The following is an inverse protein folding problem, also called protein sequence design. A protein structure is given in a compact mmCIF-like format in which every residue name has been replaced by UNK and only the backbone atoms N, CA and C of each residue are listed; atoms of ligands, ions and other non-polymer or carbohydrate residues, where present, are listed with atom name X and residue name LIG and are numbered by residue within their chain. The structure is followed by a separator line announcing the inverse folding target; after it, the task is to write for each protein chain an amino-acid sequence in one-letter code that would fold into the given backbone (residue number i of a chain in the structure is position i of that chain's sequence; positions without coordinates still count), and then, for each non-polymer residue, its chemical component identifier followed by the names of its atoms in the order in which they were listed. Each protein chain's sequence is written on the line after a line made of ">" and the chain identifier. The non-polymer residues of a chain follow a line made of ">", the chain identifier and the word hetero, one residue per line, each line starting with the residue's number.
data_IF_075138432033
#
_entry.id   IF_075138432033
#
_cell.length_a   1.000
_cell.length_b   1.000
_cell.length_c   1.000
_cell.angle_alpha   90.00
_cell.angle_beta   90.00
_cell.angle_gamma   90.00
#
_symmetry.space_group_name_H-M   'P 1'
#
loop_
_entity.id
_entity.type
_entity.pdbx_description
1 polymer ?
#
# COMPACT_ATOMS: atom_id res chain seq x y z
N UNK A 1 -39.23 19.98 -2.18
CA UNK A 1 -38.11 21.01 -2.50
C UNK A 1 -38.68 21.67 -3.88
N UNK A 2 -38.46 23.15 -3.44
CA UNK A 2 -38.58 23.80 -4.32
C UNK A 2 -38.21 23.95 -5.78
N UNK A 3 -38.24 24.22 -6.68
CA UNK A 3 -37.69 24.30 -8.14
C UNK A 3 -36.18 24.61 -7.83
N UNK A 4 -36.02 25.97 -7.13
CA UNK A 4 -35.18 26.96 -7.17
C UNK A 4 -33.89 25.45 -5.95
N UNK A 5 -34.16 25.03 -5.10
CA UNK A 5 -33.65 24.28 -4.64
C UNK A 5 -32.58 22.86 -5.60
N UNK A 6 -33.77 22.70 -6.21
CA UNK A 6 -33.76 21.79 -7.45
C UNK A 6 -32.72 22.00 -7.99
N UNK A 7 -32.59 23.04 -8.67
CA UNK A 7 -31.54 23.84 -9.59
C UNK A 7 -30.37 24.05 -9.40
N UNK A 8 -30.24 24.51 -7.60
CA UNK A 8 -28.83 24.71 -6.96
C UNK A 8 -28.43 23.37 -6.96
N UNK A 9 -28.89 22.13 -6.53
CA UNK A 9 -28.56 20.70 -6.34
C UNK A 9 -27.72 20.96 -8.00
N UNK A 10 -28.88 20.70 -9.26
CA UNK A 10 -28.26 20.20 -10.27
C UNK A 10 -27.10 21.07 -10.97
N UNK A 11 -27.24 22.17 -10.58
CA UNK A 11 -25.70 22.94 -11.15
C UNK A 11 -24.24 23.00 -10.16
N UNK A 12 -24.82 22.32 -9.11
CA UNK A 12 -23.91 21.53 -8.22
C UNK A 12 -23.25 20.36 -8.29
N UNK A 13 -23.73 19.66 -9.46
CA UNK A 13 -23.96 18.37 -9.92
C UNK A 13 -24.54 16.94 -8.95
N UNK A 14 -25.11 17.53 -7.80
CA UNK A 14 -25.73 16.48 -6.75
C UNK A 14 -26.72 15.95 -7.36
N UNK A 15 -26.86 14.95 -8.66
CA UNK A 15 -28.28 14.50 -8.38
C UNK A 15 -28.85 13.31 -7.62
N UNK A 16 -29.78 13.70 -6.74
CA UNK A 16 -30.04 12.95 -5.82
C UNK A 16 -31.52 12.50 -5.68
N UNK A 17 -31.93 11.02 -5.12
CA UNK A 17 -32.96 10.83 -5.66
C UNK A 17 -34.71 11.56 -5.88
N UNK A 18 -34.61 12.60 -4.90
CA UNK A 18 -35.34 13.82 -5.04
C UNK A 18 -35.69 14.77 -5.82
N UNK A 19 -34.16 14.83 -6.60
CA UNK A 19 -34.08 16.01 -7.92
C UNK A 19 -34.46 14.52 -8.99
N UNK A 20 -34.18 13.77 -9.50
CA UNK A 20 -34.97 12.78 -9.98
C UNK A 20 -36.65 12.79 -10.17
N UNK A 21 -37.04 12.36 -8.45
CA UNK A 21 -38.13 12.30 -8.51
C UNK A 21 -39.14 13.84 -9.29
N UNK A 22 -38.24 14.67 -8.73
CA UNK A 22 -38.89 16.05 -9.75
C UNK A 22 -38.89 16.25 -10.55
N UNK A 23 -37.51 16.08 -11.65
CA UNK A 23 -37.28 16.07 -12.72
C UNK A 23 -38.55 15.09 -13.37
N UNK A 24 -39.14 14.07 -13.06
CA UNK A 24 -40.39 13.39 -13.66
C UNK A 24 -41.53 14.12 -13.69
N UNK A 25 -41.76 15.20 -13.08
CA UNK A 25 -42.68 15.94 -12.93
C UNK A 25 -42.62 17.70 -13.40
N UNK A 26 -41.42 18.12 -13.29
CA UNK A 26 -41.41 19.40 -13.53
C UNK A 26 -40.79 19.63 -14.72
N UNK A 27 -42.07 20.43 -15.83
CA UNK A 27 -41.25 20.86 -17.36
C UNK A 27 -39.98 21.47 -17.65
N UNK A 28 -40.20 22.56 -16.47
CA UNK A 28 -39.08 23.67 -16.07
C UNK A 28 -37.81 23.29 -15.63
N UNK A 29 -37.71 22.24 -14.84
CA UNK A 29 -36.29 21.68 -14.20
C UNK A 29 -35.73 20.68 -15.20
N UNK A 30 -36.88 20.13 -15.92
CA UNK A 30 -36.20 19.22 -17.58
C UNK A 30 -35.70 19.62 -18.57
N UNK A 31 -36.17 20.97 -18.68
CA UNK A 31 -35.74 22.04 -19.65
C UNK A 31 -33.92 22.61 -19.15
N UNK A 32 -34.03 22.73 -17.84
CA UNK A 32 -33.25 23.38 -17.20
C UNK A 32 -31.54 22.24 -17.76
N UNK A 33 -32.20 21.27 -17.00
CA UNK A 33 -31.49 20.11 -16.78
C UNK A 33 -30.40 19.58 -18.56
N UNK A 34 -31.68 19.59 -19.41
CA UNK A 34 -31.31 19.76 -20.74
C UNK A 34 -30.12 21.24 -21.60
N UNK A 35 -30.71 22.28 -20.67
CA UNK A 35 -29.11 23.38 -21.29
C UNK A 35 -27.80 22.69 -19.92
N UNK A 36 -28.07 21.88 -19.29
CA UNK A 36 -26.49 21.93 -18.53
C UNK A 36 -26.01 20.46 -19.48
N UNK A 37 -26.87 19.53 -19.61
CA UNK A 37 -26.32 18.57 -20.74
C UNK A 37 -26.06 19.30 -21.69
N UNK A 38 -26.49 20.13 -22.88
CA UNK A 38 -25.96 20.95 -23.99
C UNK A 38 -24.49 21.98 -23.44
N UNK A 39 -24.26 22.44 -22.77
CA UNK A 39 -23.55 22.73 -22.18
C UNK A 39 -22.33 21.95 -21.45
N UNK A 40 -22.04 20.68 -21.05
CA UNK A 40 -21.76 19.78 -20.40
C UNK A 40 -20.57 19.32 -22.25
N UNK A 41 -21.57 19.02 -23.37
CA UNK A 41 -21.12 18.49 -24.39
C UNK A 41 -20.44 20.10 -24.88
N UNK A 42 -20.58 21.01 -24.73
CA UNK A 42 -20.19 21.73 -25.64
C UNK A 42 -18.60 22.39 -24.81
N UNK A 43 -18.58 22.46 -23.44
CA UNK A 43 -17.47 22.39 -22.92
C UNK A 43 -16.32 21.25 -23.33
N UNK A 44 -16.88 20.02 -23.56
CA UNK A 44 -16.19 18.64 -23.58
C UNK A 44 -15.81 18.87 -25.35
N UNK A 45 -16.47 19.73 -26.41
CA UNK A 45 -15.97 20.40 -27.60
C UNK A 45 -14.82 21.05 -27.56
N UNK A 46 -14.78 21.76 -26.47
CA UNK A 46 -13.54 23.19 -26.14
C UNK A 46 -12.30 22.17 -26.62
N UNK A 47 -11.60 22.82 -27.82
CA UNK A 47 -10.30 21.56 -27.67
C UNK A 47 -9.06 22.55 -26.47
N UNK A 48 -8.93 21.49 -25.12
CA UNK A 48 -7.95 21.91 -24.95
C UNK A 48 -6.72 22.37 -25.16
N UNK A 49 -6.17 23.68 -25.72
CA UNK A 49 -4.70 23.86 -25.96
C UNK A 49 -4.01 23.20 -25.85
N UNK A 50 -3.30 22.18 -26.41
CA UNK A 50 -1.81 21.32 -26.21
C UNK A 50 -1.19 22.69 -26.10
N UNK A 51 -0.36 22.44 -24.15
CA UNK A 51 0.48 23.11 -23.65
C UNK A 51 1.68 23.37 -24.80
N UNK A 52 1.81 25.03 -24.87
CA UNK A 52 2.77 25.12 -26.16
C UNK A 52 3.98 25.17 -25.66
N UNK A 53 5.18 24.42 -25.91
CA UNK A 53 6.06 23.72 -25.59
C UNK A 53 6.84 24.96 -24.05
N UNK A 54 6.88 24.11 -23.00
CA UNK A 54 8.16 25.24 -22.13
C UNK A 54 7.49 25.94 -21.13
N UNK A 55 6.09 25.22 -20.06
CA UNK A 55 6.15 25.61 -19.02
C UNK A 55 6.67 24.29 -18.02
N UNK A 56 7.95 23.63 -18.81
CA UNK A 56 8.21 22.63 -17.86
C UNK A 56 9.57 23.19 -18.47
N UNK A 57 10.50 23.58 -17.18
CA UNK A 57 11.87 23.98 -17.39
C UNK A 57 12.44 23.12 -18.36
N UNK A 58 13.74 23.22 -18.74
CA UNK A 58 14.46 22.08 -19.55
C UNK A 58 15.42 20.95 -18.81
N UNK A 59 15.24 19.93 -19.10
CA UNK A 59 16.14 18.69 -18.45
C UNK A 59 17.15 19.54 -17.93
N UNK A 60 18.27 20.40 -18.54
CA UNK A 60 19.00 21.18 -17.94
C UNK A 60 18.95 21.53 -16.53
N UNK A 61 17.94 22.29 -16.74
CA UNK A 61 16.96 23.35 -15.53
C UNK A 61 16.63 22.25 -14.64
N UNK A 62 16.17 20.88 -14.70
CA UNK A 62 15.73 20.59 -13.74
C UNK A 62 17.13 19.43 -13.23
N UNK A 63 17.75 19.39 -13.63
CA UNK A 63 19.31 18.52 -13.08
C UNK A 63 19.62 19.64 -12.48
N UNK A 64 20.00 21.12 -13.17
CA UNK A 64 20.74 22.01 -12.09
C UNK A 64 20.36 22.54 -10.68
N UNK A 65 18.92 22.48 -11.04
CA UNK A 65 17.75 22.38 -9.32
C UNK A 65 18.26 21.25 -8.38
N UNK A 66 17.95 19.89 -9.07
CA UNK A 66 18.51 18.52 -8.48
C UNK A 66 19.93 18.88 -7.85
N UNK A 67 20.81 19.14 -8.35
CA UNK A 67 22.45 18.79 -8.13
C UNK A 67 22.60 20.35 -7.29
N UNK A 68 21.50 21.36 -7.21
CA UNK A 68 22.16 22.49 -6.06
C UNK A 68 21.17 22.35 -4.75
N UNK A 69 20.26 21.11 -5.04
CA UNK A 69 19.39 20.88 -3.55
C UNK A 69 20.22 19.46 -2.96
N UNK A 70 21.08 19.00 -3.80
CA UNK A 70 22.05 17.84 -3.47
C UNK A 70 23.19 18.73 -2.90
N UNK A 71 23.53 19.51 -3.35
CA UNK A 71 24.68 20.46 -2.47
C UNK A 71 24.20 20.91 -1.46
N UNK A 72 23.41 21.35 -1.04
CA UNK A 72 22.84 21.48 0.14
C UNK A 72 22.81 20.85 1.55
N UNK A 73 22.65 19.71 1.00
CA UNK A 73 22.24 18.59 2.32
C UNK A 73 23.04 17.57 2.54
N UNK A 74 24.39 18.26 2.39
CA UNK A 74 25.44 17.56 3.02
C UNK A 74 26.61 18.32 3.42
N UNK A 75 26.47 19.46 4.50
CA UNK A 75 27.46 19.85 5.34
C UNK A 75 27.69 18.51 6.11
N UNK A 76 28.56 17.69 5.74
CA UNK A 76 29.01 16.81 6.75
C UNK A 76 30.15 17.33 7.78
N UNK A 77 30.02 18.57 7.98
CA UNK A 77 31.01 19.25 8.63
C UNK A 77 30.25 19.62 10.13
N UNK A 78 28.82 19.76 10.36
CA UNK A 78 27.90 20.46 11.07
C UNK A 78 28.02 18.74 11.88
N UNK A 79 27.88 17.68 11.56
CA UNK A 79 27.89 16.70 12.61
C UNK A 79 28.92 16.21 13.06
N UNK A 80 30.26 16.14 12.29
CA UNK A 80 31.66 16.08 13.12
C UNK A 80 32.46 17.07 14.57
N UNK A 81 31.59 18.43 13.96
CA UNK A 81 31.79 19.04 15.18
C UNK A 81 30.91 18.98 16.38
N UNK A 82 29.51 18.67 16.01
CA UNK A 82 28.75 17.89 17.23
C UNK A 82 29.56 17.16 18.09
N UNK A 83 29.65 15.94 17.50
CA UNK A 83 30.42 14.60 17.86
C UNK A 83 31.91 15.12 18.99
N UNK A 84 32.47 15.77 18.12
CA UNK A 84 34.18 16.26 19.41
C UNK A 84 33.36 17.38 19.78
N UNK A 85 32.48 18.18 20.10
CA UNK A 85 32.23 18.69 21.18
C UNK A 85 31.39 18.07 22.36
N UNK A 86 30.65 16.94 22.08
CA UNK A 86 30.23 15.82 22.99
C UNK A 86 31.29 15.05 23.39
N UNK A 87 32.32 14.73 22.95
CA UNK A 87 33.51 13.81 22.95
C UNK A 87 34.07 15.11 24.34
N UNK A 88 34.64 16.12 23.67
CA UNK A 88 34.91 17.21 25.29
C UNK A 88 34.26 17.21 26.08
N UNK A 89 33.01 17.26 26.12
CA UNK A 89 32.13 17.33 27.16
C UNK A 89 31.94 16.39 28.12
N UNK A 90 32.35 14.97 27.51
CA UNK A 90 32.23 13.91 28.45
C UNK A 90 33.09 13.60 29.04
N UNK A 91 35.00 14.23 28.60
CA UNK A 91 36.17 13.85 29.12
C UNK A 91 36.26 15.27 30.26
N UNK A 92 35.26 16.14 30.17
CA UNK A 92 35.69 17.38 31.67
C UNK A 92 34.89 16.93 32.56
N UNK A 93 33.69 15.80 32.81
CA UNK A 93 33.01 15.96 33.28
C UNK A 93 33.32 14.42 34.25
N UNK A 94 33.94 13.81 34.36
CA UNK A 94 34.35 12.59 34.85
C UNK A 94 35.77 12.90 35.48
N UNK A 95 35.77 13.72 36.90
CA UNK A 95 37.15 13.80 37.78
C UNK A 95 37.93 12.45 38.01
N UNK A 96 37.63 11.57 37.79
CA UNK A 96 37.84 10.11 38.80
C UNK A 96 38.67 9.23 37.53
N UNK A 97 39.49 9.69 36.53
CA UNK A 97 40.48 8.69 35.81
C UNK A 97 41.66 9.11 35.42
N UNK A 98 42.09 9.83 37.00
CA UNK A 98 43.22 10.03 37.37
C UNK A 98 44.20 9.72 38.38
N UNK A 99 43.86 9.16 39.38
CA UNK A 99 44.05 8.48 40.09
C UNK A 99 44.74 6.64 40.14
N UNK A 100 46.01 6.80 40.25
CA UNK A 100 46.96 5.33 40.25
C UNK A 100 46.79 5.08 41.73
N UNK A 101 46.36 4.12 42.28
CA UNK A 101 46.73 3.30 43.14
C UNK A 101 46.90 3.38 44.78
N UNK A 102 46.03 2.88 45.59
CA UNK A 102 46.41 2.04 46.77
C UNK A 102 45.48 1.27 47.52
N UNK A 103 45.79 0.33 47.81
CA UNK A 103 44.80 -0.68 48.66
C UNK A 103 44.27 -0.12 50.10
N UNK A 104 42.98 0.03 50.83
CA UNK A 104 42.82 -1.04 51.70
C UNK A 104 41.32 -0.55 52.39
N UNK A 105 40.52 -2.07 52.28
CA UNK A 105 40.03 -2.26 53.16
C UNK A 105 39.19 -1.65 53.82
N UNK A 106 37.54 -1.74 54.28
CA UNK A 106 36.09 -1.69 55.09
C UNK A 106 35.74 -0.73 55.19
N UNK A 107 34.19 -1.50 55.06
CA UNK A 107 32.84 -1.37 55.76
C UNK A 107 32.07 -0.11 55.53
N UNK A 108 31.16 -0.14 54.65
CA UNK A 108 29.68 0.09 54.92
C UNK A 108 28.84 1.08 53.60
N UNK A 109 27.66 -0.27 53.65
CA UNK A 109 26.84 0.01 53.02
C UNK A 109 26.04 2.06 52.66
N UNK A 110 25.79 2.19 51.57
CA UNK A 110 24.50 3.25 51.69
C UNK A 110 23.48 2.64 50.45
N UNK A 111 22.60 2.54 51.03
CA UNK A 111 21.21 3.15 49.84
C UNK A 111 21.61 2.80 48.63
N UNK A 112 20.93 1.51 48.48
CA UNK A 112 20.04 1.81 47.08
C UNK A 112 18.70 2.77 46.84
N UNK A 113 19.58 3.78 45.99
CA UNK A 113 18.39 4.63 44.90
C UNK A 113 17.77 3.63 44.06
N UNK A 114 16.31 3.59 43.80
CA UNK A 114 15.73 3.11 42.72
C UNK A 114 16.50 3.87 41.83
N UNK A 115 16.85 2.88 40.67
CA UNK A 115 17.28 3.07 39.16
C UNK A 115 15.60 3.17 38.65
N UNK A 116 14.97 4.11 38.69
CA UNK A 116 13.85 4.19 37.90
C UNK A 116 14.23 4.05 36.29
N UNK A 117 14.31 2.65 36.12
CA UNK A 117 14.02 2.52 34.47
C UNK A 117 13.01 3.20 33.83
N UNK A 118 13.09 3.89 32.97
CA UNK A 118 12.10 4.40 32.17
C UNK A 118 10.97 3.69 32.02
N UNK A 119 9.63 4.01 32.34
CA UNK A 119 8.57 2.97 32.24
C UNK A 119 8.34 2.95 31.13
N UNK A 120 8.68 2.12 30.35
CA UNK A 120 7.86 2.03 28.75
C UNK A 120 6.66 2.51 28.45
N UNK A 121 6.20 3.34 28.11
CA UNK A 121 5.13 3.42 27.73
C UNK A 121 3.96 2.58 27.00
N UNK A 122 2.61 2.13 27.00
CA UNK A 122 2.04 1.35 27.02
C UNK A 122 2.00 1.48 25.23
N UNK A 123 1.65 -0.21 24.89
CA UNK A 123 1.83 -0.18 22.86
C UNK A 123 1.00 1.13 22.38
N UNK A 124 -0.14 1.56 22.91
CA UNK A 124 -1.27 2.78 22.68
C UNK A 124 -0.57 3.67 22.71
N UNK A 125 -0.02 4.11 23.76
CA UNK A 125 0.51 5.49 24.34
C UNK A 125 1.43 5.55 23.02
N UNK A 126 2.55 4.70 22.66
CA UNK A 126 3.72 4.73 21.96
C UNK A 126 3.24 5.53 20.39
N UNK A 127 2.30 4.19 19.88
CA UNK A 127 1.45 4.95 18.64
C UNK A 127 0.97 5.91 18.77
N UNK A 128 0.28 6.24 19.65
CA UNK A 128 -0.51 7.76 19.70
C UNK A 128 0.35 8.95 19.73
N UNK A 129 1.74 8.93 20.58
CA UNK A 129 2.83 9.68 20.18
C UNK A 129 3.72 9.93 19.03
N UNK A 130 3.31 8.76 18.37
CA UNK A 130 4.37 8.91 16.72
C UNK A 130 2.94 9.55 15.88
N UNK A 131 2.02 9.04 15.56
CA UNK A 131 0.71 9.50 15.83
C UNK A 131 0.73 10.99 15.54
N UNK A 132 1.07 11.71 16.82
CA UNK A 132 1.23 12.81 16.68
C UNK A 132 1.85 13.83 16.07
N UNK A 133 2.87 13.52 16.15
CA UNK A 133 4.36 13.85 15.15
C UNK A 133 3.66 14.45 13.78
N UNK A 134 2.97 13.28 13.16
CA UNK A 134 2.09 13.18 12.03
C UNK A 134 0.50 13.89 11.70
N UNK A 135 0.37 14.33 12.59
CA UNK A 135 -1.04 15.44 12.90
C UNK A 135 -2.11 14.15 12.80
N UNK A 136 -2.19 12.94 13.19
CA UNK A 136 -3.08 11.83 13.15
C UNK A 136 -3.71 11.63 14.78
N UNK A 137 -4.87 11.74 14.49
CA UNK A 137 -6.04 11.33 15.86
C UNK A 137 -6.81 10.17 15.78
N UNK A 138 -6.51 9.28 17.01
CA UNK A 138 -7.36 8.41 17.32
C UNK A 138 -8.74 8.66 17.28
N UNK A 139 -9.44 7.49 16.91
CA UNK A 139 -10.86 7.59 16.45
C UNK A 139 -11.51 6.60 18.43
N UNK A 140 -10.68 5.70 18.37
CA UNK A 140 -10.67 4.89 19.75
C UNK A 140 -9.62 4.68 19.90
N UNK A 141 -9.06 4.50 21.49
CA UNK A 141 -8.13 3.61 21.93
C UNK A 141 -8.29 2.47 22.57
N UNK A 142 -9.36 1.76 21.86
CA UNK A 142 -9.47 0.06 21.76
C UNK A 142 -8.86 -0.04 20.42
N UNK A 143 -7.88 -1.42 20.42
CA UNK A 143 -7.09 -1.67 19.30
C UNK A 143 -7.48 -3.17 18.83
N UNK A 144 -7.60 -3.24 17.94
CA UNK A 144 -8.09 -4.84 17.34
C UNK A 144 -6.43 -5.63 17.38
N UNK A 145 -5.88 -6.19 18.02
CA UNK A 145 -4.77 -6.97 18.21
C UNK A 145 -4.95 -8.44 17.81
N UNK A 146 -3.56 -8.63 17.01
CA UNK A 146 -3.62 -10.14 16.83
C UNK A 146 -2.24 -10.69 16.68
N UNK A 147 -1.80 -11.68 17.69
CA UNK A 147 -0.31 -12.42 17.51
C UNK A 147 -0.34 -12.78 16.42
N UNK A 148 0.79 -13.09 15.98
CA UNK A 148 1.55 -13.59 14.55
C UNK A 148 2.92 -13.72 14.61
N UNK A 149 3.62 -14.21 14.10
CA UNK A 149 4.72 -14.53 13.45
C UNK A 149 5.09 -14.00 12.26
N UNK A 150 5.87 -13.08 12.29
CA UNK A 150 6.20 -12.47 11.28
C UNK A 150 7.22 -12.99 10.40
N UNK A 151 7.05 -13.21 8.85
CA UNK A 151 7.88 -14.53 7.95
C UNK A 151 9.45 -14.16 8.38
N UNK A 152 9.50 -15.67 7.66
CA UNK A 152 10.77 -15.81 8.43
C UNK A 152 12.00 -14.93 7.30
N UNK A 153 11.41 -14.47 6.18
CA UNK A 153 12.14 -13.51 5.36
C UNK A 153 10.92 -13.08 4.58
N UNK A 154 11.56 -11.73 3.82
CA UNK A 154 10.52 -11.46 2.82
C UNK A 154 10.49 -11.80 1.47
N UNK A 155 11.47 -12.60 0.95
CA UNK A 155 11.90 -13.42 0.04
C UNK A 155 10.72 -14.20 -0.13
N UNK A 156 10.06 -14.35 -1.53
CA UNK A 156 9.10 -15.15 -2.18
C UNK A 156 9.17 -16.54 -1.38
N UNK A 157 8.27 -17.33 -1.58
CA UNK A 157 8.61 -18.72 -1.40
C UNK A 157 7.41 -19.56 -2.06
N UNK A 158 7.22 -20.60 -2.08
CA UNK A 158 6.12 -21.41 -2.86
C UNK A 158 4.84 -21.64 -2.09
N UNK A 159 5.21 -21.24 -0.70
CA UNK A 159 3.77 -21.79 0.45
C UNK A 159 3.86 -20.22 1.00
N UNK A 160 4.23 -19.26 1.21
CA UNK A 160 3.94 -18.16 1.40
C UNK A 160 4.40 -16.60 0.94
N UNK A 161 4.37 -16.75 0.02
CA UNK A 161 4.35 -15.43 -1.03
C UNK A 161 3.41 -14.06 -0.26
N UNK A 162 2.33 -14.43 -0.52
CA UNK A 162 1.47 -13.19 0.14
C UNK A 162 1.32 -12.58 1.64
N UNK A 163 2.07 -13.51 2.21
CA UNK A 163 2.34 -12.46 3.94
C UNK A 163 3.60 -11.81 3.47
N UNK A 164 4.81 -12.92 2.87
CA UNK A 164 6.11 -12.39 2.67
C UNK A 164 6.05 -10.89 2.08
N UNK A 165 5.29 -10.77 0.94
CA UNK A 165 4.94 -9.44 0.13
C UNK A 165 4.29 -8.52 0.85
N UNK A 166 3.01 -8.47 1.52
CA UNK A 166 2.54 -7.80 2.68
C UNK A 166 2.96 -7.33 3.31
N UNK A 167 4.24 -7.83 4.61
CA UNK A 167 5.11 -7.51 5.59
C UNK A 167 6.66 -6.65 4.74
N UNK A 168 6.85 -7.32 3.28
CA UNK A 168 7.43 -6.39 2.86
C UNK A 168 7.58 -5.17 2.12
N UNK A 169 6.47 -5.08 1.38
CA UNK A 169 5.61 -3.60 1.27
C UNK A 169 5.59 -2.63 2.83
N UNK A 170 4.69 -3.33 3.44
CA UNK A 170 4.89 -2.70 5.04
C UNK A 170 6.07 -2.20 5.94
N UNK A 171 7.11 -3.19 5.26
CA UNK A 171 8.30 -2.51 5.78
C UNK A 171 9.32 -1.21 5.29
N UNK A 172 9.02 -1.40 3.90
CA UNK A 172 9.64 0.31 3.11
C UNK A 172 8.44 1.11 3.58
N UNK A 173 7.40 1.01 3.92
CA UNK A 173 6.38 2.06 4.38
C UNK A 173 6.75 2.24 5.83
N UNK A 174 7.33 1.46 6.44
CA UNK A 174 7.79 1.59 8.49
C UNK A 174 9.34 1.93 8.02
N UNK A 175 10.02 1.72 6.92
CA UNK A 175 10.93 2.19 7.22
C UNK A 175 11.40 3.73 6.76
N UNK A 176 10.15 4.62 6.38
CA UNK A 176 10.23 6.12 5.84
C UNK A 176 10.33 6.79 7.31
N UNK A 177 9.60 6.15 8.35
CA UNK A 177 9.57 6.59 9.91
C UNK A 177 10.86 6.22 10.32
N UNK A 178 11.64 5.63 10.13
CA UNK A 178 13.02 5.09 11.08
C UNK A 178 12.52 3.70 11.62
N UNK A 179 11.29 2.68 11.23
CA UNK A 179 11.17 1.83 11.63
C UNK A 179 11.76 0.34 10.87
N UNK A 180 12.20 -0.46 11.42
CA UNK A 180 12.99 -1.83 10.19
C UNK A 180 12.04 -3.76 10.98
N UNK A 181 11.07 -3.68 10.44
CA UNK A 181 11.09 -5.15 10.36
C UNK A 181 11.93 -6.09 10.42
N UNK A 182 13.24 -6.13 9.89
CA UNK A 182 14.21 -7.09 9.15
C UNK A 182 14.78 -7.73 10.13
N UNK A 183 14.96 -7.15 11.09
CA UNK A 183 16.03 -7.57 12.25
C UNK A 183 15.09 -8.48 13.09
N UNK A 184 13.21 -8.74 13.27
CA UNK A 184 12.35 -9.27 14.02
C UNK A 184 11.53 -10.38 13.38
N UNK A 185 12.23 -10.43 11.51
CA UNK A 185 11.49 -11.53 11.05
C UNK A 185 11.40 -13.01 11.78
N UNK A 186 10.70 -13.71 11.95
CA UNK A 186 10.49 -15.05 12.42
C UNK A 186 10.13 -14.63 13.88
N UNK A 187 9.70 -13.54 14.67
CA UNK A 187 9.76 -13.03 16.15
C UNK A 187 8.16 -13.73 15.86
N UNK A 188 7.66 -14.21 16.91
CA UNK A 188 6.43 -13.42 17.36
C UNK A 188 6.05 -11.62 17.55
N UNK A 189 5.49 -11.94 17.45
CA UNK A 189 4.99 -10.24 17.40
C UNK A 189 3.11 -9.94 17.60
N UNK A 190 3.03 -8.48 18.53
CA UNK A 190 1.58 -7.89 18.93
C UNK A 190 1.31 -7.33 17.43
N UNK A 191 0.26 -7.42 16.89
CA UNK A 191 -0.34 -6.12 15.79
C UNK A 191 -1.71 -5.85 15.93
N UNK A 192 -1.12 -4.76 16.15
CA UNK A 192 -2.26 -3.53 16.54
C UNK A 192 -2.92 -3.14 15.33
N UNK A 193 -4.38 -3.17 15.11
CA UNK A 193 -4.93 -1.65 14.37
C UNK A 193 -5.96 -1.26 15.32
N UNK A 194 -5.61 0.42 14.77
CA UNK A 194 -6.31 1.43 15.57
C UNK A 194 -7.28 2.37 14.58
N UNK A 195 -8.27 2.74 14.42
CA UNK A 195 -9.13 3.47 13.44
C UNK A 195 -8.82 5.02 14.02
N UNK A 196 -8.63 5.35 12.70
CA UNK A 196 -8.59 6.92 12.68
C UNK A 196 -9.54 8.12 12.68
N UNK A 197 -9.18 9.21 13.05
CA UNK A 197 -10.61 10.39 12.77
C UNK A 197 -10.68 10.85 11.61
N UNK A 198 -8.68 10.73 10.99
CA UNK A 198 -8.63 10.95 9.45
C UNK A 198 -9.15 10.04 8.41
N UNK A 199 -9.22 10.90 7.01
CA UNK A 199 -9.73 9.88 5.97
C UNK A 199 -8.46 9.31 5.48
N UNK A 200 -8.08 8.27 4.81
CA UNK A 200 -7.00 7.48 4.23
C UNK A 200 -6.91 9.41 2.79
N UNK A 201 -5.40 10.05 3.12
CA UNK A 201 -5.10 10.52 1.81
C UNK A 201 -4.04 10.19 0.66
N UNK A 202 -3.57 8.56 0.83
CA UNK A 202 -2.95 8.11 -0.10
C UNK A 202 -3.02 7.69 -1.17
N UNK A 203 -4.34 8.56 -1.77
CA UNK A 203 -4.86 7.72 -3.04
C UNK A 203 -6.21 8.87 -3.43
N UNK A 204 -5.97 9.01 -4.71
CA UNK A 204 -7.65 9.88 -4.75
C UNK A 204 -8.32 8.70 -5.51
N UNK A 205 -8.50 7.71 -4.45
CA UNK A 205 -9.94 6.60 -4.73
C UNK A 205 -11.04 7.51 -4.40
N UNK A 206 -12.33 7.36 -5.33
CA UNK A 206 -13.08 8.37 -5.41
C UNK A 206 -13.65 7.81 -4.06
N UNK A 207 -14.10 8.53 -2.96
CA UNK A 207 -15.06 8.27 -1.67
C UNK A 207 -13.65 8.35 -0.22
N UNK A 208 -14.19 9.23 0.57
CA UNK A 208 -13.07 9.26 1.87
C UNK A 208 -13.49 8.28 2.50
N UNK A 209 -12.41 6.75 2.47
CA UNK A 209 -12.44 5.69 3.28
C UNK A 209 -12.13 6.07 4.46
N UNK A 210 -12.50 5.63 5.35
CA UNK A 210 -12.01 5.46 6.90
C UNK A 210 -10.28 4.83 6.96
N UNK A 211 -9.86 5.74 7.77
CA UNK A 211 -8.07 5.44 8.04
C UNK A 211 -8.08 4.77 9.35
N UNK A 212 -7.30 3.40 9.03
CA UNK A 212 -6.44 2.79 10.21
C UNK A 212 -5.14 2.99 10.60
N UNK A 213 -4.36 3.14 11.51
CA UNK A 213 -3.08 2.65 11.71
C UNK A 213 -3.02 0.91 12.03
N UNK A 214 -2.03 0.45 11.20
CA UNK A 214 -1.49 -0.85 11.52
C UNK A 214 -0.06 -0.35 12.41
N UNK A 215 0.07 -1.03 13.50
CA UNK A 215 1.84 -1.18 14.30
C UNK A 215 1.76 -2.39 14.37
N UNK A 216 3.38 -2.95 14.39
CA UNK A 216 4.00 -4.01 14.96
C UNK A 216 4.84 -3.82 15.97
N UNK A 217 4.58 -4.81 17.00
CA UNK A 217 5.38 -4.61 18.40
C UNK A 217 6.30 -6.13 18.50
N UNK A 218 7.56 -5.84 19.00
CA UNK A 218 7.92 -6.86 19.55
C UNK A 218 8.76 -6.69 21.00
N UNK A 219 8.34 -7.56 21.51
CA UNK A 219 8.22 -7.39 22.87
C UNK A 219 8.30 -6.04 23.72
N UNK A 220 7.11 -5.48 23.66
CA UNK A 220 6.78 -4.20 23.36
C UNK A 220 7.62 -2.65 22.76
N UNK A 221 8.10 -3.16 21.81
CA UNK A 221 9.40 -2.62 20.92
C UNK A 221 8.16 -2.27 19.30
N UNK A 222 7.98 -0.84 19.20
CA UNK A 222 7.57 -0.61 18.41
C UNK A 222 8.88 -0.81 16.67
N UNK A 223 8.34 -1.84 16.03
CA UNK A 223 9.17 -2.26 15.47
C UNK A 223 8.74 -1.71 13.71
N UNK A 224 7.48 -1.18 13.14
CA UNK A 224 6.76 -1.36 11.94
C UNK A 224 5.56 -0.16 12.23
N UNK A 225 5.15 0.68 11.29
CA UNK A 225 3.79 1.59 11.35
C UNK A 225 3.36 1.72 10.21
N UNK A 226 2.27 1.64 9.78
CA UNK A 226 1.75 1.97 8.39
C UNK A 226 0.41 2.83 8.47
N UNK A 227 -0.75 3.35 7.64
CA UNK A 227 -1.55 3.76 7.48
C UNK A 227 -1.90 2.40 6.37
N UNK A 228 -3.39 2.23 6.58
CA UNK A 228 -4.35 1.53 5.76
C UNK A 228 -6.00 2.24 5.74
N UNK A 229 -6.18 1.80 4.63
CA UNK A 229 -7.94 2.35 4.48
C UNK A 229 -8.79 0.72 4.85
N UNK A 230 -9.25 1.19 5.48
CA UNK A 230 -10.54 0.42 5.94
C UNK A 230 -11.42 -0.47 5.33
N UNK A 231 -11.56 -2.16 4.60
CA UNK A 231 -12.05 -2.19 4.17
C UNK A 231 -11.29 -2.32 2.53
N UNK A 232 -10.04 -1.84 2.58
CA UNK A 232 -9.27 -1.49 1.02
C UNK A 232 -8.21 -1.97 0.85
N UNK A 233 -7.33 -1.71 -0.05
CA UNK A 233 -6.17 -2.45 -0.37
C UNK A 233 -4.86 -1.39 -0.49
N UNK A 234 -5.42 -0.04 -0.20
CA UNK A 234 -4.50 0.96 -0.10
C UNK A 234 -3.78 1.21 0.61
N UNK A 235 -2.44 1.75 1.05
CA UNK A 235 -1.71 1.61 2.03
C UNK A 235 -0.63 2.61 1.77
N UNK A 236 0.16 3.57 2.82
CA UNK A 236 0.93 4.43 2.79
C UNK A 236 1.72 4.56 3.77
N UNK A 237 2.71 5.04 3.88
CA UNK A 237 3.83 5.87 5.22
C UNK A 237 2.43 6.71 6.13
N UNK A 238 2.51 6.88 7.33
CA UNK A 238 2.34 7.84 8.42
C UNK A 238 2.54 9.22 8.03
N UNK A 239 3.64 9.16 6.86
CA UNK A 239 3.76 10.97 6.67
C UNK A 239 3.23 11.18 5.29
N UNK A 240 2.18 10.08 4.73
CA UNK A 240 1.16 9.77 3.80
C UNK A 240 2.15 9.58 2.13
N UNK A 241 3.27 9.47 2.57
CA UNK A 241 4.07 9.01 1.16
C UNK A 241 3.73 7.41 0.76
N UNK A 242 3.53 7.90 -0.43
CA UNK A 242 3.33 6.36 -1.23
C UNK A 242 4.57 4.97 -1.42
N UNK A 243 4.63 4.14 -1.69
CA UNK A 243 4.93 3.43 -1.74
C UNK A 243 6.32 3.44 -3.21
N UNK A 244 5.59 4.15 -4.49
CA UNK A 244 6.13 4.97 -5.28
C UNK A 244 7.15 6.10 -4.84
N UNK A 245 6.38 6.73 -4.22
CA UNK A 245 7.34 7.90 -3.75
C UNK A 245 8.34 7.42 -3.16
N UNK A 246 8.53 6.90 -1.86
CA UNK A 246 9.52 6.55 -1.09
C UNK A 246 10.56 5.42 -2.07
N UNK A 247 10.07 4.05 -2.79
CA UNK A 247 11.06 3.50 -3.44
C UNK A 247 11.49 4.24 -4.47
N UNK A 248 10.52 5.17 -5.59
CA UNK A 248 10.97 5.69 -6.76
C UNK A 248 11.61 4.47 -8.01
N UNK A 249 10.59 3.24 -7.69
CA UNK A 249 10.46 2.37 -8.76
C UNK A 249 9.48 2.08 -9.32
N UNK A 250 8.84 1.35 -10.12
CA UNK A 250 8.10 0.88 -10.17
C UNK A 250 8.01 -0.47 -9.61
N UNK A 251 6.40 -0.72 -8.75
CA UNK A 251 5.92 -2.16 -8.80
C UNK A 251 6.94 -3.37 -8.22
N UNK A 252 6.45 -4.03 -10.24
CA UNK A 252 7.18 -5.04 -10.40
C UNK A 252 8.83 -4.90 -10.42
N UNK A 253 9.55 -3.75 -10.46
CA UNK A 253 10.90 -3.90 -10.72
C UNK A 253 11.29 -4.36 -8.83
N UNK A 254 10.72 -3.48 -8.31
CA UNK A 254 11.05 -3.68 -6.97
C UNK A 254 10.63 -4.79 -6.39
N UNK A 255 9.19 -5.72 -7.07
CA UNK A 255 9.38 -6.99 -6.23
C UNK A 255 10.42 -7.89 -6.94
N UNK A 256 10.71 -7.73 -8.16
CA UNK A 256 12.32 -8.61 -8.77
C UNK A 256 13.37 -8.45 -7.72
N UNK A 257 13.12 -7.26 -7.48
CA UNK A 257 14.68 -6.88 -6.39
C UNK A 257 14.32 -7.80 -5.39
N UNK A 258 13.57 -7.65 -4.58
CA UNK A 258 13.25 -8.46 -3.63
C UNK A 258 13.22 -9.86 -3.12
N UNK A 259 13.44 -10.40 -4.63
CA UNK A 259 12.98 -11.92 -4.93
C UNK A 259 11.58 -12.29 -4.62
N UNK A 260 10.86 -11.53 -4.39
CA UNK A 260 8.95 -11.90 -4.04
C UNK A 260 8.42 -12.34 -5.19
N UNK A 261 9.30 -12.78 -6.00
CA UNK A 261 9.06 -13.78 -7.36
C UNK A 261 9.27 -14.62 -7.09
N UNK A 262 8.36 -15.89 -6.78
CA UNK A 262 8.92 -17.79 -6.62
C UNK A 262 8.74 -18.37 -7.96
N UNK A 263 9.00 -18.15 -8.69
CA UNK A 263 8.46 -18.61 -9.87
C UNK A 263 9.59 -19.42 -10.64
N UNK A 264 9.49 -20.63 -11.17
CA UNK A 264 10.03 -21.57 -11.92
C UNK A 264 10.87 -21.12 -13.55
N UNK A 265 11.28 -20.83 -14.09
CA UNK A 265 12.37 -20.65 -15.17
C UNK A 265 11.31 -20.86 -16.45
N UNK A 266 10.19 -21.99 -16.13
CA UNK A 266 9.76 -22.77 -17.17
C UNK A 266 8.70 -21.71 -17.41
N UNK A 267 7.89 -20.80 -16.64
CA UNK A 267 6.69 -20.43 -17.09
C UNK A 267 7.46 -18.53 -17.52
N UNK A 268 8.35 -18.43 -17.68
CA UNK A 268 8.54 -16.94 -18.06
C UNK A 268 8.40 -17.30 -19.90
N UNK A 269 8.38 -18.47 -20.22
CA UNK A 269 8.13 -18.98 -21.76
C UNK A 269 6.74 -19.10 -21.75
N UNK A 270 5.79 -19.26 -20.77
CA UNK A 270 4.35 -19.79 -21.03
C UNK A 270 3.75 -18.37 -21.92
N UNK A 271 2.79 -18.64 -22.59
CA UNK A 271 1.88 -17.98 -23.50
C UNK A 271 1.02 -18.10 -22.34
N UNK A 272 -0.16 -17.09 -22.23
CA UNK A 272 -1.15 -16.26 -21.96
C UNK A 272 -2.10 -17.66 -21.52
N UNK A 273 -2.49 -18.47 -22.39
CA UNK A 273 -3.27 -19.63 -22.46
C UNK A 273 -2.99 -20.92 -21.72
N UNK A 274 -1.38 -20.89 -21.93
CA UNK A 274 -0.84 -22.15 -21.01
C UNK A 274 -1.18 -21.93 -19.45
N UNK A 275 -0.80 -20.40 -19.12
CA UNK A 275 -0.93 -20.29 -17.56
C UNK A 275 -2.52 -20.63 -17.18
N UNK A 276 -3.27 -19.74 -17.66
CA UNK A 276 -4.71 -20.32 -17.78
C UNK A 276 -5.62 -21.20 -17.54
N UNK A 277 -4.63 -22.44 -18.94
CA UNK A 277 -5.01 -24.16 -18.46
C UNK A 277 -4.21 -24.37 -17.64
N UNK A 278 -3.27 -24.24 -16.93
CA UNK A 278 -2.50 -24.38 -15.98
C UNK A 278 -3.20 -23.98 -14.60
N UNK A 279 -3.81 -22.98 -14.64
CA UNK A 279 -4.69 -22.46 -13.66
C UNK A 279 -5.73 -23.84 -13.19
N UNK A 280 -6.62 -23.47 -14.42
CA UNK A 280 -7.65 -24.38 -14.07
C UNK A 280 -7.89 -26.13 -14.18
N UNK A 281 -6.72 -26.39 -14.84
CA UNK A 281 -5.98 -27.67 -14.28
C UNK A 281 -5.58 -27.75 -12.87
N UNK A 282 -4.98 -26.82 -12.32
CA UNK A 282 -4.86 -26.94 -10.56
C UNK A 282 -6.25 -26.68 -9.77
N UNK A 283 -6.66 -25.95 -10.11
CA UNK A 283 -8.20 -25.73 -9.78
C UNK A 283 -9.48 -27.00 -9.62
N UNK A 284 -9.16 -27.78 -10.62
CA UNK A 284 -9.73 -29.13 -10.40
C UNK A 284 -9.28 -30.10 -9.80
N UNK A 285 -7.67 -30.11 -9.84
CA UNK A 285 -7.11 -31.00 -8.46
C UNK A 285 -7.32 -30.50 -7.12
N UNK A 286 -7.95 -29.21 -6.69
CA UNK A 286 -7.87 -28.42 -5.58
C UNK A 286 -6.72 -28.04 -5.24
N UNK A 287 -5.20 -28.01 -6.10
CA UNK A 287 -4.47 -27.63 -6.29
C UNK A 287 -3.95 -26.33 -5.58
N UNK A 288 -4.31 -25.27 -4.67
CA UNK A 288 -4.45 -24.23 -4.76
C UNK A 288 -3.03 -23.75 -4.29
N UNK A 289 -1.78 -24.19 -4.14
CA UNK A 289 -0.17 -23.95 -4.23
C UNK A 289 -0.39 -23.48 -5.68
N UNK A 290 -0.04 -24.31 -6.39
CA UNK A 290 -0.28 -24.20 -7.94
C UNK A 290 -1.09 -23.16 -8.52
N UNK A 291 -2.24 -22.87 -7.67
CA UNK A 291 -2.81 -21.82 -8.01
C UNK A 291 -2.64 -20.40 -8.20
N UNK A 292 -2.17 -20.39 -6.51
CA UNK A 292 -1.42 -19.13 -6.26
C UNK A 292 0.00 -18.48 -6.95
N UNK A 293 1.00 -19.55 -7.43
CA UNK A 293 1.66 -19.16 -8.09
C UNK A 293 1.65 -19.04 -9.30
N UNK A 294 1.09 -19.23 -10.14
CA UNK A 294 0.31 -18.44 -11.49
C UNK A 294 -0.43 -16.88 -11.65
N UNK A 295 -1.07 -16.59 -10.14
CA UNK A 295 -1.62 -15.01 -9.63
C UNK A 295 -0.30 -14.13 -9.93
N UNK A 296 -0.92 -12.63 -10.02
CA UNK A 296 -0.05 -11.66 -10.01
C UNK A 296 0.63 -11.52 -8.57
N UNK A 297 1.51 -10.85 -8.53
CA UNK A 297 2.00 -10.03 -7.03
C UNK A 297 1.44 -8.97 -6.73
N UNK A 298 0.61 -8.28 -7.66
CA UNK A 298 -0.29 -7.16 -7.47
C UNK A 298 -1.71 -8.07 -6.56
N UNK A 299 -2.09 -8.83 -7.57
CA UNK A 299 -3.53 -9.42 -7.38
C UNK A 299 -3.25 -10.37 -6.05
N UNK A 300 -2.50 -11.19 -5.53
CA UNK A 300 -1.96 -11.63 -4.76
C UNK A 300 -1.81 -11.10 -3.54
N UNK A 301 -1.29 -9.50 -3.94
CA UNK A 301 -1.42 -8.17 -2.17
C UNK A 301 -3.02 -8.02 -1.72
N UNK A 302 -3.59 -7.94 -3.48
CA UNK A 302 -4.86 -7.45 -3.52
C UNK A 302 -5.89 -8.72 -2.14
N UNK A 303 -5.28 -9.78 -2.59
CA UNK A 303 -6.36 -10.61 -2.22
C UNK A 303 -5.84 -10.51 -0.38
N UNK A 304 -4.72 -10.10 0.16
CA UNK A 304 -4.39 -10.34 1.44
C UNK A 304 -4.99 -9.14 1.98
N UNK A 305 -4.71 -7.75 1.34
CA UNK A 305 -5.41 -6.94 2.28
C UNK A 305 -6.92 -6.35 1.76
N UNK A 306 -7.74 -7.12 0.72
CA UNK A 306 -9.40 -7.36 0.59
C UNK A 306 -9.66 -8.36 1.85
N UNK A 307 -9.37 -9.12 1.85
CA UNK A 307 -9.96 -10.28 2.73
C UNK A 307 -9.63 -9.67 4.38
N UNK A 308 -8.54 -8.74 4.54
CA UNK A 308 -8.59 -8.06 6.17
C UNK A 308 -9.53 -7.21 6.25
N UNK A 309 -10.77 -7.17 4.87
CA UNK A 309 -11.68 -5.89 5.75
C UNK A 309 -12.99 -5.86 4.97
N UNK A 310 -13.20 -7.67 5.03
CA UNK A 310 -14.82 -7.74 4.48
C UNK A 310 -15.55 -8.22 5.94
N UNK A 311 -15.55 -8.82 6.91
CA UNK A 311 -16.23 -8.98 7.85
C UNK A 311 -15.40 -9.10 9.34
N UNK A 312 -14.16 -8.90 9.40
CA UNK A 312 -13.08 -9.01 10.72
C UNK A 312 -11.66 -8.15 11.18
N UNK A 313 -12.49 -7.35 12.25
CA UNK A 313 -11.58 -6.37 12.52
C UNK A 313 -10.33 -6.59 13.01
N UNK A 314 -9.49 -7.78 12.39
CA UNK A 314 -8.43 -8.49 12.08
C UNK A 314 -7.28 -7.63 10.98
N UNK A 315 -6.12 -7.18 11.73
CA UNK A 315 -5.13 -6.60 11.26
C UNK A 315 -4.51 -7.22 9.96
N UNK A 316 -4.39 -8.26 10.02
CA UNK A 316 -4.37 -8.90 8.85
C UNK A 316 -5.27 -10.30 8.48
N UNK A 317 -5.11 -11.05 7.30
CA UNK A 317 -5.14 -12.36 6.77
C UNK A 317 -5.06 -13.27 7.03
N UNK A 318 -5.13 -14.25 7.82
CA UNK A 318 -5.14 -15.73 7.90
C UNK A 318 -5.41 -16.45 7.35
N UNK A 319 -4.88 -16.48 6.12
CA UNK A 319 -5.34 -17.58 5.01
C UNK A 319 -4.80 -17.33 4.04
N UNK A 320 -4.49 -18.13 3.18
CA UNK A 320 -4.20 -17.99 1.80
C UNK A 320 -5.45 -18.40 0.71
N UNK A 321 -6.08 -17.06 0.67
CA UNK A 321 -6.71 -17.17 -0.42
C UNK A 321 -6.70 -16.98 -1.74
N UNK A 322 -6.94 -17.99 -2.93
CA UNK A 322 -6.07 -18.17 -3.84
C UNK A 322 -6.99 -17.79 -5.39
N UNK A 323 -7.37 -17.13 -4.76
CA UNK A 323 -8.62 -16.31 -5.74
C UNK A 323 -10.11 -17.31 -5.93
N UNK A 324 -10.96 -16.81 -6.80
CA UNK A 324 -12.36 -17.10 -7.09
C UNK A 324 -11.88 -19.20 -7.37
N UNK A 325 -12.63 -19.84 -6.36
CA UNK A 325 -13.15 -20.95 -6.72
C UNK A 325 -14.49 -21.51 -8.19
N UNK A 326 -13.71 -21.34 -9.04
CA UNK A 326 -14.22 -22.36 -10.19
C UNK A 326 -14.82 -23.73 -10.45
N UNK A 327 -16.06 -24.04 -10.98
CA UNK A 327 -16.85 -24.83 -10.84
C UNK A 327 -15.47 -25.84 -11.19
N UNK A 328 -15.79 -26.86 -10.25
CA UNK A 328 -14.67 -28.15 -11.06
C UNK A 328 -15.16 -29.48 -11.97
N UNK A 329 -14.03 -29.71 -12.94
CA UNK A 329 -14.60 -30.52 -13.91
C UNK A 329 -15.21 -30.19 -14.79
N UNK A 330 -15.85 -28.69 -14.86
CA UNK A 330 -15.85 -28.33 -16.61
C UNK A 330 -15.11 -27.95 -17.39
N UNK A 331 -15.58 -28.15 -19.00
CA UNK A 331 -14.70 -28.15 -19.83
C UNK A 331 -14.45 -27.22 -20.69
N UNK A 332 -12.98 -25.86 -20.06
CA UNK A 332 -13.43 -24.83 -20.61
C UNK A 332 -12.35 -24.64 -22.13
N UNK A 333 -12.80 -23.45 -23.04
CA UNK A 333 -12.72 -23.02 -23.90
C UNK A 333 -11.93 -21.56 -23.76
N UNK A 334 -10.37 -21.73 -23.83
CA UNK A 334 -10.24 -20.41 -23.86
C UNK A 334 -9.64 -19.50 -24.63
N UNK A 335 -10.51 -18.32 -24.71
CA UNK A 335 -10.89 -17.90 -26.19
C UNK A 335 -9.93 -16.15 -25.73
N UNK A 336 -9.33 -15.54 -26.83
CA UNK A 336 -9.18 -14.33 -26.94
C UNK A 336 -9.84 -13.43 -26.73
N UNK A 337 -9.81 -12.39 -26.05
CA UNK A 337 -10.59 -10.93 -26.66
C UNK A 337 -10.16 -10.13 -27.21
N UNK A 338 -8.74 -9.54 -26.17
CA UNK A 338 -8.18 -8.49 -27.22
C UNK A 338 -6.74 -7.97 -26.25
N UNK A 339 -6.17 -7.01 -26.36
CA UNK A 339 -5.07 -6.95 -26.20
C UNK A 339 -5.25 -5.17 -25.34
N UNK A 340 -5.42 -4.81 -23.92
CA UNK A 340 -5.24 -4.00 -23.06
C UNK A 340 -4.09 -2.70 -23.35
N UNK A 341 -4.76 -1.58 -23.52
CA UNK A 341 -3.38 -0.60 -23.92
C UNK A 341 -2.79 -0.28 -22.47
N UNK A 342 -1.33 -0.93 -22.57
CA UNK A 342 -0.72 -0.03 -21.60
C UNK A 342 -0.42 1.02 -21.32
N UNK A 343 -0.54 2.13 -20.35
CA UNK A 343 -0.21 3.54 -20.41
C UNK A 343 -1.45 4.82 -20.68
N UNK A 344 -2.28 4.09 -20.72
CA UNK A 344 -3.63 5.11 -21.12
C UNK A 344 -4.84 4.48 -19.94
N UNK A 345 -4.10 3.98 -19.11
CA UNK A 345 -5.27 3.52 -17.84
C UNK A 345 -5.70 4.88 -16.99
N UNK A 346 -6.56 5.98 -17.05
CA UNK A 346 -7.16 6.53 -15.78
C UNK A 346 -6.96 5.76 -14.41
N UNK A 347 -5.43 5.79 -13.75
CA UNK A 347 -4.98 5.28 -12.74
C UNK A 347 -5.69 5.24 -11.72
N UNK A 348 -6.66 4.05 -11.69
CA UNK A 348 -7.88 3.83 -10.41
C UNK A 348 -7.00 3.82 -8.97
N UNK A 349 -7.15 4.56 -8.31
CA UNK A 349 -5.98 5.12 -7.60
C UNK A 349 -5.29 3.67 -7.03
N UNK A 350 -5.59 2.99 -6.86
CA UNK A 350 -4.59 1.69 -6.47
C UNK A 350 -3.51 1.59 -7.49
N UNK A 351 -3.58 1.68 -8.68
CA UNK A 351 -2.31 1.84 -9.10
C UNK A 351 -1.21 3.00 -8.81
N UNK A 352 -2.13 4.33 -8.64
CA UNK A 352 -0.99 5.31 -7.72
C UNK A 352 -0.44 4.71 -6.85
N UNK A 353 -1.36 4.53 -5.98
CA UNK A 353 -1.45 3.90 -4.15
C UNK A 353 0.55 2.76 -4.52
N UNK A 354 0.50 2.01 -5.37
CA UNK A 354 1.29 0.83 -5.70
C UNK A 354 2.70 1.77 -6.61
N UNK A 355 2.45 2.83 -7.05
CA UNK A 355 3.44 3.02 -8.68
C UNK A 355 3.38 1.57 -9.37
N UNK A 356 2.12 1.15 -9.78
CA UNK A 356 1.98 0.05 -10.81
C UNK A 356 1.92 0.66 -11.85
N UNK A 357 2.76 0.22 -13.19
CA UNK A 357 2.85 -0.18 -14.58
C UNK A 357 2.78 -1.06 -15.31
N UNK A 358 1.73 -2.22 -15.44
CA UNK A 358 2.11 -3.10 -16.07
C UNK A 358 2.93 -2.86 -17.29
N UNK A 359 3.71 -3.88 -17.87
CA UNK A 359 4.60 -3.90 -18.88
C UNK A 359 3.27 -4.59 -20.15
N UNK A 360 2.48 -5.89 -20.03
CA UNK A 360 1.24 -6.09 -20.78
C UNK A 360 0.05 -6.27 -20.09
N UNK A 361 -0.75 -6.30 -20.95
CA UNK A 361 -2.13 -6.72 -20.25
C UNK A 361 -3.00 -7.31 -21.31
N UNK A 362 -3.57 -8.25 -21.23
CA UNK A 362 -4.87 -9.00 -21.93
C UNK A 362 -5.72 -9.55 -21.43
N UNK A 363 -7.00 -9.65 -22.41
CA UNK A 363 -8.31 -10.18 -21.76
C UNK A 363 -8.42 -11.34 -22.35
N UNK A 364 -8.82 -12.61 -21.58
CA UNK A 364 -9.49 -13.93 -21.98
C UNK A 364 -10.50 -14.03 -21.64
N UNK A 365 -11.52 -14.49 -22.39
CA UNK A 365 -12.72 -14.79 -22.07
C UNK A 365 -12.68 -16.76 -22.33
N UNK A 366 -13.03 -17.54 -20.48
CA UNK A 366 -12.94 -18.86 -20.48
C UNK A 366 -14.39 -18.96 -20.84
N UNK A 367 -15.33 -19.83 -21.61
CA UNK A 367 -16.48 -20.63 -21.07
C UNK A 367 -16.58 -21.86 -20.82
N UNK A 368 -16.78 -22.39 -20.16
CA UNK A 368 -17.36 -23.77 -19.72
C UNK A 368 -18.42 -24.47 -18.64
N UNK A 369 -18.76 -22.84 -18.28
CA UNK A 369 -20.21 -23.32 -17.12
C UNK A 369 -21.21 -22.08 -17.51
N UNK A 370 -21.87 -22.16 -16.89
CA UNK A 370 -23.57 -21.41 -17.11
C UNK A 370 -23.16 -20.03 -17.28
N UNK A 371 -21.77 -19.56 -16.89
CA UNK A 371 -21.57 -17.83 -16.91
C UNK A 371 -20.04 -17.76 -17.23
N UNK A 372 -19.85 -16.81 -18.90
CA UNK A 372 -18.81 -17.11 -18.90
C UNK A 372 -17.73 -16.07 -18.11
N UNK A 373 -16.19 -16.31 -17.95
CA UNK A 373 -15.37 -15.95 -17.36
C UNK A 373 -14.62 -15.04 -17.34
N UNK A 374 -13.96 -14.26 -17.45
CA UNK A 374 -12.40 -13.19 -17.66
C UNK A 374 -12.18 -13.24 -16.80
N UNK A 375 -10.43 -13.51 -17.70
CA UNK A 375 -9.07 -13.70 -17.08
C UNK A 375 -8.29 -12.44 -17.80
N UNK A 376 -7.78 -11.51 -16.68
CA UNK A 376 -7.13 -10.57 -16.89
C UNK A 376 -5.53 -10.91 -16.80
N UNK A 377 -4.55 -10.88 -17.89
CA UNK A 377 -3.37 -11.48 -17.86
C UNK A 377 -2.78 -10.13 -17.52
N UNK A 378 -1.65 -10.18 -17.30
CA UNK A 378 -0.68 -9.45 -17.23
C UNK A 378 0.96 -9.43 -16.76
N UNK A 379 2.02 -9.09 -17.15
CA UNK A 379 3.31 -8.75 -16.96
C UNK A 379 3.34 -7.71 -16.46
N UNK A 380 4.13 -8.35 -15.37
CA UNK A 380 4.69 -7.06 -14.49
C UNK A 380 5.58 -6.08 -14.69
N UNK A 381 6.69 -7.04 -15.33
CA UNK A 381 7.37 -6.35 -15.42
C UNK A 381 8.46 -6.74 -17.27
N UNK A 382 9.42 -6.15 -17.66
CA UNK A 382 9.95 -6.32 -19.24
C UNK A 382 10.40 -8.05 -19.32
N UNK A 383 9.40 -8.33 -20.05
CA UNK A 383 10.65 -10.10 -20.38
C UNK A 383 10.14 -11.12 -19.03
N UNK A 384 8.94 -10.57 -17.92
CA UNK A 384 8.56 -11.59 -17.27
C UNK A 384 7.50 -12.24 -17.38
N UNK A 385 7.17 -13.26 -17.14
CA UNK A 385 6.34 -14.36 -17.18
C UNK A 385 4.56 -13.15 -17.41
N UNK A 386 4.13 -14.01 -17.56
CA UNK A 386 2.31 -13.74 -18.01
C UNK A 386 1.68 -14.39 -16.73
N UNK A 387 0.65 -13.56 -16.19
CA UNK A 387 -0.03 -13.70 -14.86
C UNK A 387 -1.27 -13.90 -14.74
N UNK A 388 -1.97 -14.22 -14.08
CA UNK A 388 -3.74 -13.75 -14.03
C UNK A 388 -3.81 -12.57 -12.83
N UNK A 389 -3.99 -11.71 -13.38
CA UNK A 389 -4.00 -10.33 -12.32
C UNK A 389 -5.36 -10.17 -11.75
N UNK A 390 -6.40 -10.83 -12.40
CA UNK A 390 -7.92 -10.56 -11.98
C UNK A 390 -8.49 -11.72 -12.57
N UNK A 391 -10.06 -12.40 -11.74
CA UNK A 391 -11.01 -12.94 -12.79
C UNK A 391 -11.92 -12.66 -12.03
N UNK A 392 -13.19 -12.03 -13.51
CA UNK A 392 -14.59 -11.67 -12.88
C UNK A 392 -15.42 -12.10 -13.88
N UNK A 393 -16.60 -12.25 -13.63
CA UNK A 393 -17.78 -12.59 -14.46
C UNK A 393 -18.37 -11.52 -15.77
N UNK A 394 -17.33 -10.83 -15.41
CA UNK A 394 -17.46 -9.95 -16.65
C UNK A 394 -16.47 -8.91 -17.50
N UNK A 395 -16.89 -8.39 -18.85
CA UNK A 395 -15.08 -7.31 -19.24
C UNK A 395 -15.00 -6.54 -18.88
#
# INVERSE_FOLDING_TARGET
>A
MTCKEIQELMWCGEITQQVQEHLQTCERCRAEQATLQELGLAVEAVPIPKPSRSLLPSTADIQAAITAHKRRRFTKWLSAGAVAACLALALTQIPSLLETGKNQSDVSDPSLLPQTTPKQAAPVEQIQTMLGTYHYTLKSQEPSIVKTTLPASFAGSAQGTQENLYYAYANVLSQEVNLDMTTHLGHEVDVYSLPLNETFAGGRIDGYQDCEVVAVFDQNRLVGIWLRTVGGSAMAAIDNKLFGEITNQLWGEWAKEQKLETRSADTVSWTPDQVITKYLDANNRGDHATMGTLLSLNYQFYLMTNGAGSTTSTPIVTGNYYGPMIEPNAKYQVKFVEDIPTGTVDATALFLVRNRQPYAMKTYEVDGGPNAMFFYMTQESKGGPWQIDNISTGP
#
